data_IF_595210220197
#
_entry.id   IF_595210220197
#
_cell.length_a   1.000
_cell.length_b   1.000
_cell.length_c   1.000
_cell.angle_alpha   90.00
_cell.angle_beta   90.00
_cell.angle_gamma   90.00
#
_symmetry.space_group_name_H-M   'P 1'
#
loop_
_entity.id
_entity.type
_entity.pdbx_description
1 polymer ?
#
# COMPACT_ATOMS: atom_id res chain seq x y z
N UNK A 1 -13.19 0.68 8.44
CA UNK A 1 -12.27 -0.17 8.05
C UNK A 1 -11.08 0.93 8.24
N UNK A 2 -10.30 -0.04 8.77
CA UNK A 2 -8.86 0.46 9.56
C UNK A 2 -7.43 0.84 8.23
N UNK A 3 -6.91 1.51 7.95
CA UNK A 3 -5.78 1.77 7.35
C UNK A 3 -4.58 1.34 7.77
N UNK A 4 -3.91 0.55 6.49
CA UNK A 4 -2.41 0.24 7.19
C UNK A 4 -1.34 0.82 6.54
N UNK A 5 -0.42 0.99 7.15
CA UNK A 5 1.03 1.97 6.77
C UNK A 5 1.73 0.96 7.58
N UNK A 6 2.99 0.54 6.30
CA UNK A 6 4.23 0.06 6.45
C UNK A 6 5.18 0.93 6.36
N UNK A 7 6.44 1.02 7.16
CA UNK A 7 7.83 1.98 6.87
C UNK A 7 8.76 0.41 6.54
N UNK A 8 9.67 0.72 5.61
CA UNK A 8 10.84 0.47 5.90
C UNK A 8 12.14 1.28 6.19
N UNK A 9 13.14 0.60 6.19
CA UNK A 9 14.55 1.64 6.02
C UNK A 9 14.66 2.70 4.60
N UNK A 10 14.10 2.54 3.52
CA UNK A 10 14.15 2.90 2.14
C UNK A 10 13.15 2.88 1.41
N UNK A 11 11.85 3.28 2.16
CA UNK A 11 10.39 3.92 1.95
C UNK A 11 8.98 3.32 3.07
N UNK A 12 8.35 3.70 2.43
CA UNK A 12 6.82 3.32 3.36
C UNK A 12 5.55 2.91 1.85
N UNK A 13 5.06 2.49 2.75
CA UNK A 13 3.28 2.65 1.89
C UNK A 13 2.08 2.76 3.02
N UNK A 14 1.16 3.21 2.68
CA UNK A 14 -0.07 3.12 3.00
C UNK A 14 -0.84 2.97 2.24
N UNK A 15 -2.31 2.03 3.10
CA UNK A 15 -3.49 1.86 2.14
C UNK A 15 -4.54 2.16 2.89
N UNK A 16 -6.11 2.69 2.38
CA UNK A 16 -6.94 2.60 2.68
C UNK A 16 -8.07 2.60 1.68
N UNK A 17 -9.14 1.51 2.52
CA UNK A 17 -10.16 1.19 1.67
C UNK A 17 -10.96 2.88 2.11
N UNK A 18 -11.63 2.85 0.73
CA UNK A 18 -12.46 3.53 0.28
C UNK A 18 -14.01 3.53 1.48
N UNK A 19 -14.74 4.97 1.92
CA UNK A 19 -16.00 4.23 2.91
C UNK A 19 -17.21 4.57 1.79
N UNK A 20 -17.11 4.68 0.29
CA UNK A 20 -18.67 4.72 -0.62
C UNK A 20 -18.17 3.73 -1.45
N UNK A 21 -16.55 3.51 -2.21
CA UNK A 21 -17.15 2.38 -3.07
C UNK A 21 -16.18 1.94 -2.81
N UNK A 22 -16.19 0.74 -4.07
CA UNK A 22 -15.31 -1.02 -3.83
C UNK A 22 -13.86 -0.78 -4.13
N UNK A 23 -13.09 0.32 -3.37
CA UNK A 23 -11.85 0.16 -4.26
C UNK A 23 -11.44 1.09 -3.18
N UNK A 24 -9.91 0.58 -3.07
CA UNK A 24 -8.75 1.64 -2.06
C UNK A 24 -7.83 1.79 -2.62
N UNK A 25 -6.70 3.24 -1.96
CA UNK A 25 -5.78 3.98 -2.02
C UNK A 25 -4.63 3.44 -1.60
N UNK A 26 -3.63 3.45 -2.48
CA UNK A 26 -2.22 2.99 -2.16
C UNK A 26 -1.99 4.41 -2.32
N UNK A 27 -1.06 4.34 -1.53
CA UNK A 27 0.34 6.03 -1.27
C UNK A 27 1.32 5.25 -0.72
N UNK A 28 2.42 5.60 -2.02
CA UNK A 28 3.75 5.19 -2.08
C UNK A 28 4.99 5.87 -1.74
N UNK A 29 6.33 5.84 -1.16
CA UNK A 29 7.57 6.76 -1.56
C UNK A 29 8.73 5.57 -1.58
N UNK A 30 9.26 5.89 -2.45
CA UNK A 30 10.52 5.03 -2.25
C UNK A 30 11.75 5.82 -2.00
N UNK A 31 13.15 6.07 -1.09
CA UNK A 31 14.00 6.94 -1.11
C UNK A 31 15.16 6.10 -2.24
N UNK A 32 15.36 5.13 -2.98
CA UNK A 32 16.30 4.64 -3.98
C UNK A 32 15.91 4.21 -5.33
N UNK A 33 14.57 5.01 -5.69
CA UNK A 33 14.35 5.33 -6.98
C UNK A 33 13.07 4.17 -7.18
N UNK A 34 12.78 4.71 -8.22
CA UNK A 34 11.55 3.83 -9.30
C UNK A 34 10.91 2.42 -9.07
N UNK A 35 12.23 1.75 -9.46
CA UNK A 35 11.86 0.45 -9.48
C UNK A 35 11.90 0.11 -8.23
N UNK A 36 11.90 0.00 -6.73
CA UNK A 36 11.69 -0.20 -5.95
C UNK A 36 10.65 0.60 -5.27
N UNK A 37 10.08 1.48 -5.73
CA UNK A 37 8.60 2.07 -5.73
C UNK A 37 7.83 1.35 -6.53
N UNK A 38 7.76 0.84 -7.47
CA UNK A 38 6.83 -0.64 -8.11
C UNK A 38 7.01 -1.55 -7.73
N UNK A 39 7.79 -1.82 -6.66
CA UNK A 39 7.99 -3.47 -5.74
C UNK A 39 7.21 -2.72 -4.59
N UNK A 40 7.34 -1.79 -3.83
CA UNK A 40 6.64 -1.59 -2.47
C UNK A 40 5.08 -1.47 -3.13
N UNK A 41 4.52 -0.83 -4.51
CA UNK A 41 3.13 -0.68 -4.38
C UNK A 41 2.34 -2.27 -4.79
N UNK A 42 3.49 -2.96 -5.53
CA UNK A 42 2.71 -4.49 -5.61
C UNK A 42 3.06 -4.92 -4.34
N UNK A 43 3.77 -4.86 -3.72
CA UNK A 43 3.95 -5.44 -2.36
C UNK A 43 2.62 -4.64 -1.24
N UNK A 44 2.39 -3.62 -1.84
CA UNK A 44 1.21 -2.82 -1.01
C UNK A 44 -0.47 -3.92 -1.56
N UNK A 45 -0.34 -3.98 -2.84
CA UNK A 45 -1.71 -4.65 -3.50
C UNK A 45 -1.61 -6.03 -2.62
N UNK A 46 -0.76 -7.21 -2.84
CA UNK A 46 -0.99 -8.27 -2.35
C UNK A 46 -1.39 -8.12 -0.93
N UNK A 47 -0.71 -7.40 0.28
CA UNK A 47 -1.09 -7.11 1.47
C UNK A 47 -2.49 -7.09 1.42
N UNK A 48 -3.22 -5.46 1.10
CA UNK A 48 -4.52 -5.20 0.99
C UNK A 48 -5.67 -6.25 0.51
N UNK A 49 -5.12 -6.51 -0.62
CA UNK A 49 -6.01 -7.61 -1.03
C UNK A 49 -6.30 -8.79 -0.09
N UNK A 50 -5.39 -8.97 0.57
CA UNK A 50 -5.53 -10.47 1.59
C UNK A 50 -6.04 -9.90 2.77
N UNK A 51 -5.87 -8.44 2.98
CA UNK A 51 -6.36 -8.03 4.39
C UNK A 51 -7.92 -7.75 4.41
N UNK A 52 -8.12 -7.48 2.86
CA UNK A 52 -10.11 -6.95 2.90
C UNK A 52 -10.47 -7.78 2.84
N UNK A 53 -9.93 -8.93 1.79
CA UNK A 53 -10.82 -10.66 1.96
C UNK A 53 -11.52 -11.11 2.99
N UNK A 54 -10.98 -10.75 3.86
CA UNK A 54 -11.75 -11.46 5.78
C UNK A 54 -12.55 -10.45 6.05
#
# INVERSE_FOLDING_TARGET
SAALKVMTKNGWFAARPSGTEDIYKIYAESFIGDDHLKQLVEEAQVLVDGAISG
#
